data_IF_205731070572
#
_entry.id   IF_205731070572
#
_cell.length_a   1.000
_cell.length_b   1.000
_cell.length_c   1.000
_cell.angle_alpha   90.00
_cell.angle_beta   90.00
_cell.angle_gamma   90.00
#
_symmetry.space_group_name_H-M   'P 1'
#
loop_
_entity.id
_entity.type
_entity.pdbx_description
1 polymer ?
#
# COMPACT_ATOMS: atom_id res chain seq x y z
N UNK A 1 4.35 -3.84 -11.69
CA UNK A 1 3.87 -4.72 -10.40
C UNK A 1 5.30 -5.63 -9.87
N UNK A 2 6.78 -5.08 -10.13
CA UNK A 2 7.40 -6.00 -9.72
C UNK A 2 7.74 -5.82 -8.25
N UNK A 3 7.12 -5.02 -7.82
CA UNK A 3 7.13 -4.82 -5.80
C UNK A 3 6.39 -5.93 -5.15
N UNK A 4 5.39 -6.18 -5.96
CA UNK A 4 4.43 -7.44 -5.48
C UNK A 4 4.12 -8.66 -6.70
N UNK A 5 4.88 -9.73 -5.71
CA UNK A 5 5.05 -10.49 -6.28
C UNK A 5 5.02 -12.00 -5.64
N UNK A 6 4.96 -13.06 -6.16
CA UNK A 6 5.05 -14.69 -5.55
C UNK A 6 6.42 -15.22 -5.51
N UNK A 7 6.55 -15.59 -4.29
CA UNK A 7 7.68 -16.08 -3.71
C UNK A 7 8.04 -17.69 -4.15
N UNK A 8 6.40 -18.29 -4.24
CA UNK A 8 6.21 -19.43 -4.27
C UNK A 8 5.85 -20.18 -3.02
N UNK A 9 6.18 -19.48 -1.84
CA UNK A 9 5.02 -20.08 -0.74
C UNK A 9 4.32 -18.98 -0.31
N UNK A 10 4.43 -18.11 -0.34
CA UNK A 10 4.00 -16.40 -0.46
C UNK A 10 3.67 -15.52 -1.22
N UNK A 11 3.25 -14.28 -0.88
CA UNK A 11 3.29 -13.44 -1.67
C UNK A 11 4.35 -11.86 -0.71
N UNK A 12 4.98 -11.59 -1.48
CA UNK A 12 5.96 -10.42 -0.91
C UNK A 12 5.74 -9.06 -1.15
N UNK A 13 5.95 -8.36 -0.99
CA UNK A 13 6.11 -6.58 -1.60
C UNK A 13 7.63 -6.28 -0.87
N UNK A 14 8.18 -5.83 -2.03
CA UNK A 14 9.46 -5.56 -2.31
C UNK A 14 9.51 -3.90 -2.13
N UNK A 15 10.36 -3.13 -0.90
CA UNK A 15 10.24 -1.51 -0.84
C UNK A 15 11.97 -1.43 -0.94
N UNK A 16 11.99 -0.73 -1.98
CA UNK A 16 13.30 0.11 -2.31
C UNK A 16 13.49 1.53 -1.15
N UNK A 17 14.77 1.35 -0.50
CA UNK A 17 14.95 1.99 0.73
C UNK A 17 16.63 2.70 0.28
N UNK A 18 16.82 4.00 0.53
CA UNK A 18 18.02 4.55 0.76
C UNK A 18 19.45 3.83 0.10
N UNK A 19 20.05 4.35 -0.52
CA UNK A 19 21.24 3.60 -1.33
C UNK A 19 21.33 2.28 -2.06
N UNK A 20 20.12 2.14 -2.42
CA UNK A 20 19.86 1.04 -3.45
C UNK A 20 19.87 -0.40 -2.93
N UNK A 21 19.60 -0.28 -1.63
CA UNK A 21 19.17 -1.82 -0.51
C UNK A 21 17.66 -1.67 -1.05
N UNK A 22 16.83 -2.93 -0.71
CA UNK A 22 16.01 -3.45 -0.46
C UNK A 22 15.30 -4.07 0.20
N UNK A 23 14.51 -4.09 0.65
CA UNK A 23 13.70 -5.06 1.75
C UNK A 23 12.66 -5.68 1.35
N UNK A 24 12.35 -7.06 1.36
CA UNK A 24 11.24 -7.36 1.21
C UNK A 24 10.16 -7.71 2.48
N UNK A 25 8.99 -7.58 2.54
CA UNK A 25 7.97 -7.73 3.46
C UNK A 25 6.96 -8.97 3.10
N UNK A 26 6.88 -10.30 3.74
CA UNK A 26 5.95 -11.55 3.55
C UNK A 26 4.69 -10.59 4.03
N UNK A 27 3.21 -10.82 2.96
CA UNK A 27 2.13 -10.70 2.75
C UNK A 27 1.46 -11.22 3.57
N UNK A 28 0.79 -10.75 4.74
CA UNK A 28 -0.34 -11.75 5.78
C UNK A 28 -1.73 -11.98 4.65
N UNK A 29 -2.51 -13.40 4.54
CA UNK A 29 -3.15 -13.58 3.74
C UNK A 29 -4.29 -12.59 3.97
N UNK A 30 -4.62 -12.13 4.55
CA UNK A 30 -5.63 -11.10 4.60
C UNK A 30 -5.36 -9.55 3.78
N UNK A 31 -4.08 -9.57 3.78
CA UNK A 31 -3.45 -8.40 2.85
C UNK A 31 -3.59 -8.68 1.68
N UNK A 32 -3.20 -9.93 1.55
CA UNK A 32 -2.88 -10.50 -0.01
C UNK A 32 -4.11 -10.74 -0.82
N UNK A 33 -5.36 -11.14 -0.22
CA UNK A 33 -6.98 -10.78 -0.55
C UNK A 33 -7.38 -9.11 -0.96
N UNK A 34 -6.93 -8.15 0.18
CA UNK A 34 -7.01 -6.75 -0.25
C UNK A 34 -6.14 -6.64 -1.62
N UNK A 35 -4.88 -7.12 -1.74
CA UNK A 35 -4.63 -6.34 -3.22
C UNK A 35 -4.37 -7.39 -4.49
N UNK A 36 -5.09 -9.04 -4.43
CA UNK A 36 -5.43 -9.40 -5.60
C UNK A 36 -6.73 -8.87 -5.64
N UNK A 37 -7.51 -8.76 -4.68
CA UNK A 37 -8.91 -7.90 -5.54
C UNK A 37 -8.98 -6.53 -6.18
N UNK A 38 -7.92 -5.72 -5.30
CA UNK A 38 -7.63 -4.63 -5.78
C UNK A 38 -7.36 -4.65 -7.17
N UNK A 39 -5.91 -5.51 -7.86
CA UNK A 39 -5.30 -5.78 -8.78
C UNK A 39 -6.27 -6.42 -9.99
N UNK A 40 -7.80 -7.33 -9.61
CA UNK A 40 -8.69 -7.50 -10.74
C UNK A 40 -9.33 -6.56 -10.41
N UNK A 41 -10.40 -5.70 -10.10
CA UNK A 41 -10.71 -4.66 -10.35
C UNK A 41 -10.20 -3.86 -11.15
N UNK A 42 -9.07 -3.25 -10.63
CA UNK A 42 -8.50 -2.22 -11.44
C UNK A 42 -8.14 -2.44 -12.97
N UNK A 43 -8.10 -3.91 -13.23
CA UNK A 43 -7.38 -4.41 -14.88
C UNK A 43 -6.29 -4.41 -14.66
N UNK A 44 -5.11 -4.83 -13.72
CA UNK A 44 -3.86 -4.11 -14.21
C UNK A 44 -2.95 -5.73 -14.41
N UNK A 45 -3.19 -6.85 -13.91
CA UNK A 45 -3.07 -7.73 -13.26
C UNK A 45 -2.16 -8.50 -15.02
N UNK A 46 -2.10 -8.22 -15.76
CA UNK A 46 -1.33 -8.14 -17.62
C UNK A 46 -0.38 -7.08 -17.51
N UNK A 47 -0.62 -5.90 -16.70
CA UNK A 47 0.58 -4.97 -16.88
C UNK A 47 1.89 -5.02 -16.97
N UNK A 48 2.60 -4.21 -17.78
CA UNK A 48 4.47 -4.69 -17.95
C UNK A 48 4.46 -4.49 -16.02
N UNK A 49 5.96 -5.10 -15.54
CA UNK A 49 6.20 -5.06 -15.07
C UNK A 49 6.83 -4.00 -13.93
N UNK A 50 6.93 -2.86 -14.54
CA UNK A 50 7.40 -1.29 -14.08
C UNK A 50 6.12 -0.53 -13.75
N UNK A 51 5.04 -0.95 -14.08
CA UNK A 51 3.73 -0.40 -14.17
C UNK A 51 3.11 -0.46 -12.33
N UNK A 52 3.03 0.63 -12.00
CA UNK A 52 2.66 1.42 -10.53
C UNK A 52 1.51 0.31 -10.37
N UNK A 53 1.77 -0.23 -9.32
CA UNK A 53 0.70 -0.98 -8.51
C UNK A 53 -0.32 -0.26 -8.52
N UNK A 54 -0.62 0.91 -7.44
CA UNK A 54 -1.67 2.07 -6.97
C UNK A 54 -1.65 2.99 -7.56
N UNK A 55 -2.84 3.00 -9.00
CA UNK A 55 -2.86 3.91 -9.18
C UNK A 55 -3.78 5.20 -9.27
N UNK A 56 -3.29 6.36 -10.05
CA UNK A 56 -4.22 7.71 -9.53
C UNK A 56 -5.87 7.38 -10.15
N UNK A 57 -6.88 8.14 -9.30
CA UNK A 57 -7.98 8.15 -10.48
C UNK A 57 -8.49 9.47 -10.81
N UNK A 58 -9.38 9.40 -11.94
CA UNK A 58 -9.60 10.39 -12.63
C UNK A 58 -10.68 11.21 -11.46
N UNK A 59 -10.55 12.47 -10.91
CA UNK A 59 -11.70 13.09 -10.19
C UNK A 59 -12.35 12.20 -9.21
N UNK A 60 -13.97 12.49 -9.65
CA UNK A 60 -14.88 11.77 -9.06
C UNK A 60 -15.97 10.57 -10.31
N UNK A 61 -14.75 10.49 -10.88
CA UNK A 61 -15.05 9.72 -12.00
C UNK A 61 -14.75 7.86 -11.89
N UNK A 62 -14.70 7.48 -11.08
CA UNK A 62 -14.17 6.31 -10.50
C UNK A 62 -13.27 5.53 -11.32
N UNK A 63 -12.55 6.03 -12.31
CA UNK A 63 -11.33 5.43 -13.66
C UNK A 63 -10.49 5.80 -13.30
N UNK A 64 -9.63 4.79 -12.94
CA UNK A 64 -7.87 4.78 -13.03
C UNK A 64 -7.22 4.88 -14.23
N UNK A 65 -6.48 5.95 -13.73
CA UNK A 65 -5.06 6.20 -15.05
C UNK A 65 -3.95 5.22 -14.93
N UNK A 66 -3.09 5.49 -15.97
CA UNK A 66 -2.20 4.28 -15.88
C UNK A 66 -0.83 4.87 -14.92
N UNK A 67 -1.19 6.30 -14.31
CA UNK A 67 -0.18 6.90 -13.61
C UNK A 67 -0.32 6.74 -12.10
N UNK A 68 0.92 6.08 -11.76
CA UNK A 68 0.92 5.89 -9.94
C UNK A 68 0.37 7.22 -8.98
N UNK A 69 -0.56 6.77 -8.21
CA UNK A 69 -0.67 7.61 -6.97
C UNK A 69 0.26 8.30 -6.20
N UNK A 70 0.44 9.76 -6.21
CA UNK A 70 0.69 10.75 -5.52
C UNK A 70 0.36 10.24 -4.13
N UNK A 71 2.20 10.94 -3.44
CA UNK A 71 2.03 10.99 -1.82
C UNK A 71 0.56 12.04 -1.52
N UNK A 72 0.49 13.17 -2.71
CA UNK A 72 -0.64 14.12 -2.12
C UNK A 72 -2.41 13.24 -2.07
N UNK A 73 -1.90 12.53 -3.32
CA UNK A 73 -3.46 10.98 -3.71
C UNK A 73 -3.67 10.61 -2.26
N UNK A 74 -2.66 9.97 -2.23
CA UNK A 74 -2.78 9.25 -0.67
C UNK A 74 -3.30 9.90 0.35
N UNK A 75 -2.64 11.36 0.72
CA UNK A 75 -2.86 12.02 1.63
C UNK A 75 -4.56 12.36 1.97
N UNK A 76 -4.64 12.99 0.73
CA UNK A 76 -6.28 12.98 0.36
C UNK A 76 -7.19 12.04 0.94
N UNK A 77 -6.56 10.82 -0.15
CA UNK A 77 -7.68 9.78 0.27
C UNK A 77 -7.73 9.47 1.73
N UNK A 78 -6.42 9.25 2.62
CA UNK A 78 -6.55 8.80 3.91
C UNK A 78 -7.33 9.81 4.75
N UNK A 79 -6.79 11.48 4.79
CA UNK A 79 -7.43 12.15 5.78
C UNK A 79 -9.30 12.09 5.66
N UNK A 80 -9.77 12.20 4.03
CA UNK A 80 -11.18 11.66 4.03
C UNK A 80 -11.38 10.36 4.02
N UNK A 81 -11.07 9.32 4.56
CA UNK A 81 -11.23 8.25 5.28
C UNK A 81 -11.64 8.17 6.56
N UNK A 82 -10.23 9.02 7.24
CA UNK A 82 -10.18 9.28 8.77
C UNK A 82 -11.73 10.31 9.15
N UNK A 83 -12.00 11.19 8.38
CA UNK A 83 -13.09 11.89 8.45
C UNK A 83 -14.38 11.41 8.83
N UNK A 84 -14.49 10.36 7.65
CA UNK A 84 -15.60 9.08 7.78
C UNK A 84 -15.27 8.46 8.79
N UNK A 85 -14.79 8.12 9.61
CA UNK A 85 -14.21 7.36 10.83
C UNK A 85 -14.41 7.68 11.88
N UNK A 86 -14.29 9.62 11.81
CA UNK A 86 -14.96 10.26 13.03
C UNK A 86 -13.19 10.60 13.79
N UNK A 87 -12.15 9.99 13.27
CA UNK A 87 -10.58 9.97 13.46
C UNK A 87 -10.54 11.47 13.55
N UNK A 88 -9.09 12.10 14.28
CA UNK A 88 -8.94 13.50 14.63
C UNK A 88 -8.24 13.48 13.04
N UNK A 89 -8.27 14.68 12.70
CA UNK A 89 -7.32 15.32 11.38
C UNK A 89 -6.49 15.24 11.58
N UNK A 90 -5.44 15.41 12.56
CA UNK A 90 -3.79 15.36 12.86
C UNK A 90 -3.28 14.11 12.51
N UNK A 91 -3.67 12.91 12.37
CA UNK A 91 -3.06 11.61 12.27
C UNK A 91 -2.71 11.29 10.54
N UNK A 92 -1.44 10.87 10.15
CA UNK A 92 -1.01 10.55 9.20
C UNK A 92 -1.19 9.19 8.53
N UNK A 93 -0.41 8.61 7.52
CA UNK A 93 0.28 7.51 7.17
C UNK A 93 1.34 7.20 8.07
N UNK A 94 1.77 8.55 8.56
CA UNK A 94 3.15 7.87 9.19
C UNK A 94 2.73 7.68 11.07
N UNK A 95 1.69 8.60 11.34
CA UNK A 95 0.75 8.02 12.84
C UNK A 95 0.76 6.94 12.91
N UNK A 96 0.16 5.82 11.75
CA UNK A 96 -0.25 4.26 11.76
C UNK A 96 1.11 3.88 11.63
N UNK A 97 2.09 4.05 11.03
CA UNK A 97 3.33 3.69 10.68
C UNK A 97 3.95 3.41 12.63
N UNK A 98 3.91 4.31 13.14
CA UNK A 98 4.80 4.44 14.79
C UNK A 98 3.93 3.97 14.89
N UNK A 99 2.49 3.74 15.15
CA UNK A 99 1.65 3.04 16.26
C UNK A 99 1.87 1.29 16.07
N UNK A 100 1.95 1.29 14.71
CA UNK A 100 2.33 -0.39 14.09
C UNK A 100 3.92 -0.65 14.75
N UNK A 101 4.70 0.21 14.92
CA UNK A 101 5.89 -0.68 15.15
C UNK A 101 5.65 -0.19 17.03
N UNK A 102 5.44 0.72 17.74
CA UNK A 102 4.86 0.13 18.58
C UNK A 102 4.53 -0.79 19.63
N UNK A 103 3.47 -1.20 18.65
CA UNK A 103 2.86 -2.46 19.19
C UNK A 103 3.39 -3.70 18.99
N UNK A 104 3.89 -3.37 17.89
CA UNK A 104 4.99 -4.70 17.63
C UNK A 104 6.04 -5.11 18.69
N UNK A 105 6.57 -3.88 18.72
CA UNK A 105 7.84 -3.84 19.84
C UNK A 105 7.00 -4.55 21.62
N UNK A 106 5.98 -3.87 21.64
CA UNK A 106 5.41 -4.56 22.56
C UNK A 106 4.95 -5.88 23.34
N UNK A 107 4.73 -6.37 21.86
CA UNK A 107 4.46 -8.16 21.40
C UNK A 107 5.67 -8.66 21.51
N UNK A 108 7.23 -8.06 22.06
CA UNK A 108 8.18 -8.35 21.30
C UNK A 108 8.84 -9.17 20.50
N UNK A 109 8.55 -8.52 19.20
CA UNK A 109 8.34 -8.83 17.78
C UNK A 109 9.82 -7.84 17.86
N UNK A 110 10.51 -8.58 16.39
CA UNK A 110 12.41 -7.48 15.95
C UNK A 110 11.53 -6.94 14.52
N UNK A 111 11.69 -6.11 14.66
CA UNK A 111 11.56 -5.28 13.35
C UNK A 111 12.70 -4.92 11.96
#
# INVERSE_FOLDING_TARGET
MRDYFDAGDQYCLRFAEKGGKSREIPVRHDLQQFLSGYVAAAGIGSMPADSPLFRSAIRRTGRLTDSGMTADDMSRMVKRRMRKAGLPSRLSPHSFRVATITDLLAQGMPL
#
